data_IF_425389372761
#
_entry.id   IF_425389372761
#
_cell.length_a   1.000
_cell.length_b   1.000
_cell.length_c   1.000
_cell.angle_alpha   90.00
_cell.angle_beta   90.00
_cell.angle_gamma   90.00
#
_symmetry.space_group_name_H-M   'P 1'
#
loop_
_entity.id
_entity.type
_entity.pdbx_description
1 polymer ?
#
# COMPACT_ATOMS: atom_id res chain seq x y z
N UNK A 1 55.17 -23.14 10.02
CA UNK A 1 56.49 -22.58 10.22
C UNK A 1 56.62 -21.04 9.20
N UNK A 2 56.77 -20.43 10.07
CA UNK A 2 56.69 -19.28 11.29
C UNK A 2 56.37 -17.93 11.09
N UNK A 3 56.16 -17.16 12.35
CA UNK A 3 55.13 -17.08 12.79
C UNK A 3 55.37 -14.84 12.83
N UNK A 4 54.08 -14.20 13.63
CA UNK A 4 54.66 -12.86 13.99
C UNK A 4 54.12 -11.74 13.16
N UNK A 5 53.30 -10.71 13.46
CA UNK A 5 52.53 -10.03 14.70
C UNK A 5 51.86 -8.73 13.57
N UNK A 6 50.91 -8.51 15.02
CA UNK A 6 49.82 -7.74 14.77
C UNK A 6 49.59 -6.14 14.71
N UNK A 7 48.54 -5.73 13.65
CA UNK A 7 47.91 -4.26 14.23
C UNK A 7 46.67 -4.00 13.25
N UNK A 8 45.90 -3.81 14.05
CA UNK A 8 44.70 -2.30 13.95
C UNK A 8 44.49 -2.66 11.98
N UNK A 9 43.23 -2.75 11.95
CA UNK A 9 42.55 -1.63 11.32
C UNK A 9 41.10 -1.95 11.31
N UNK A 10 40.42 -0.79 12.38
CA UNK A 10 38.98 -0.75 12.16
C UNK A 10 39.12 -0.53 10.62
N UNK A 11 37.81 -0.95 9.74
CA UNK A 11 37.18 -0.36 8.67
C UNK A 11 35.66 -0.36 8.59
N UNK A 12 35.36 0.68 8.44
CA UNK A 12 33.75 0.87 9.41
C UNK A 12 33.05 0.52 8.20
N UNK A 13 31.37 -0.01 8.62
CA UNK A 13 30.61 -0.07 7.78
C UNK A 13 30.67 1.09 6.89
N UNK A 14 30.50 1.16 5.62
CA UNK A 14 30.14 2.56 4.56
C UNK A 14 28.73 3.24 4.60
N UNK A 15 28.65 3.84 5.22
CA UNK A 15 27.44 4.63 5.77
C UNK A 15 26.37 4.91 4.46
N UNK A 16 25.48 4.28 3.80
CA UNK A 16 24.92 5.13 2.86
C UNK A 16 24.71 6.75 2.61
N UNK A 17 24.83 7.41 1.67
CA UNK A 17 25.00 8.77 1.79
C UNK A 17 23.45 9.49 2.26
N UNK A 18 23.77 10.45 3.54
CA UNK A 18 22.44 11.12 4.03
C UNK A 18 21.38 11.03 3.14
N UNK A 19 20.27 10.57 3.21
CA UNK A 19 19.07 11.28 3.10
C UNK A 19 18.87 12.73 4.16
N UNK A 20 18.43 14.08 3.77
CA UNK A 20 18.07 14.68 4.67
C UNK A 20 16.86 14.28 5.53
N UNK A 21 16.71 14.77 6.69
CA UNK A 21 16.00 14.43 7.82
C UNK A 21 14.45 13.84 7.52
N UNK A 22 14.17 12.85 7.34
CA UNK A 22 12.66 12.81 7.38
C UNK A 22 12.61 12.83 8.66
N UNK A 23 11.90 13.65 9.23
CA UNK A 23 11.30 13.49 11.21
C UNK A 23 10.64 11.88 11.08
N UNK A 24 11.63 10.92 12.24
CA UNK A 24 10.57 10.05 12.35
C UNK A 24 8.99 10.10 12.71
N UNK A 25 7.90 9.91 11.67
CA UNK A 25 6.32 9.94 12.09
C UNK A 25 6.62 8.71 13.22
N UNK A 26 6.03 9.19 14.23
CA UNK A 26 5.70 8.50 15.21
C UNK A 26 4.83 7.36 14.92
N UNK A 27 5.47 6.42 14.66
CA UNK A 27 4.53 4.90 14.78
C UNK A 27 3.84 5.21 16.20
N UNK A 28 2.82 5.60 16.31
CA UNK A 28 1.94 5.59 17.20
C UNK A 28 1.11 4.08 17.04
N UNK A 29 1.08 3.06 17.96
CA UNK A 29 -0.09 2.12 17.95
C UNK A 29 -1.50 2.84 17.14
N UNK A 30 -1.92 1.85 16.41
CA UNK A 30 -3.09 2.36 15.98
C UNK A 30 -4.12 1.89 16.82
N UNK A 31 -4.89 2.77 17.32
CA UNK A 31 -6.01 2.50 18.73
C UNK A 31 -6.66 1.72 17.92
N UNK A 32 -7.55 0.92 18.95
CA UNK A 32 -8.15 -0.20 18.94
C UNK A 32 -9.27 0.21 18.31
N UNK A 33 -9.61 -0.39 16.95
CA UNK A 33 -11.26 0.24 16.03
C UNK A 33 -11.89 1.23 16.66
N UNK A 34 -11.93 2.37 16.75
CA UNK A 34 -12.66 3.10 16.98
C UNK A 34 -13.91 3.41 15.64
N UNK A 35 -14.59 3.03 15.79
CA UNK A 35 -15.42 3.69 14.58
C UNK A 35 -15.35 4.62 13.76
N UNK A 36 -14.27 5.32 12.92
CA UNK A 36 -14.02 6.22 12.36
C UNK A 36 -15.10 6.46 11.41
N UNK A 37 -15.87 7.62 11.42
CA UNK A 37 -17.04 8.20 10.29
C UNK A 37 -16.20 7.85 9.31
N UNK A 38 -16.36 6.50 8.09
CA UNK A 38 -15.71 6.35 7.18
C UNK A 38 -16.31 7.20 6.03
N UNK A 39 -15.58 7.86 5.27
CA UNK A 39 -16.33 8.92 4.67
C UNK A 39 -16.87 8.11 3.62
N UNK A 40 -17.33 6.83 2.84
CA UNK A 40 -17.65 6.41 1.71
C UNK A 40 -18.87 5.84 1.31
N UNK A 41 -19.85 6.25 2.68
CA UNK A 41 -21.45 5.77 2.59
C UNK A 41 -22.15 6.16 0.97
N UNK A 42 -21.86 7.91 0.63
CA UNK A 42 -22.22 8.03 -0.55
C UNK A 42 -22.44 7.40 -1.73
N UNK A 43 -20.60 7.13 -2.12
CA UNK A 43 -20.10 6.27 -3.36
C UNK A 43 -21.06 5.45 -3.38
N UNK A 44 -21.17 4.09 -2.47
CA UNK A 44 -21.78 2.72 -2.75
C UNK A 44 -23.02 3.03 -2.86
N UNK A 45 -23.87 3.62 -2.41
CA UNK A 45 -25.04 3.96 -2.81
C UNK A 45 -25.09 4.18 -4.13
N UNK A 46 -24.49 5.64 -4.66
CA UNK A 46 -24.45 6.22 -6.09
C UNK A 46 -24.30 4.93 -6.96
N UNK A 47 -23.22 3.71 -6.95
CA UNK A 47 -22.97 2.81 -8.01
C UNK A 47 -23.95 2.32 -7.98
N UNK A 48 -24.95 2.01 -6.67
CA UNK A 48 -25.88 0.98 -6.80
C UNK A 48 -27.21 1.08 -7.28
N UNK A 49 -27.48 2.61 -7.14
CA UNK A 49 -28.41 3.02 -7.71
C UNK A 49 -28.31 3.10 -9.51
N UNK A 50 -27.01 2.78 -10.02
CA UNK A 50 -26.78 2.53 -11.67
C UNK A 50 -26.99 1.45 -11.66
N UNK A 51 -26.93 0.42 -11.06
CA UNK A 51 -27.57 -0.98 -11.28
C UNK A 51 -28.76 -1.51 -10.55
N UNK A 52 -29.72 -0.64 -9.72
CA UNK A 52 -31.04 -0.59 -9.23
C UNK A 52 -31.79 -0.33 -10.34
N UNK A 53 -31.94 0.33 -11.20
CA UNK A 53 -33.28 0.39 -11.69
C UNK A 53 -34.20 1.67 -11.48
N UNK A 54 -33.64 2.04 -10.32
CA UNK A 54 -34.63 3.19 -9.68
C UNK A 54 -35.20 2.64 -8.63
N UNK A 55 -35.06 1.25 -8.12
CA UNK A 55 -35.23 0.78 -6.50
C UNK A 55 -34.04 1.07 -5.46
N UNK A 56 -34.48 1.97 -4.33
CA UNK A 56 -33.71 2.41 -3.43
C UNK A 56 -33.48 1.22 -2.47
N UNK A 57 -32.29 0.52 -2.67
CA UNK A 57 -32.02 -0.57 -1.36
C UNK A 57 -31.68 0.13 -0.05
N UNK A 58 -31.94 -0.53 0.88
CA UNK A 58 -31.73 -0.22 2.34
C UNK A 58 -30.02 -1.02 2.83
N UNK A 59 -29.03 -0.75 3.50
CA UNK A 59 -28.00 -0.91 3.78
C UNK A 59 -27.72 -1.47 4.90
N UNK A 60 -27.35 -2.56 5.22
CA UNK A 60 -26.83 -2.95 6.87
C UNK A 60 -25.61 -2.15 7.49
N UNK A 61 -25.04 -1.49 8.15
CA UNK A 61 -23.99 -1.16 8.75
C UNK A 61 -22.54 -1.50 8.77
N UNK A 62 -22.85 -3.10 8.82
CA UNK A 62 -21.96 -4.11 9.21
C UNK A 62 -21.29 -4.64 7.16
N UNK A 63 -22.45 -4.27 6.45
CA UNK A 63 -22.42 -4.79 5.58
C UNK A 63 -21.56 -3.29 4.17
N UNK A 64 -21.67 -2.34 5.01
CA UNK A 64 -21.19 -1.08 4.29
C UNK A 64 -19.52 -1.35 5.09
N UNK A 65 -19.05 -1.08 5.93
CA UNK A 65 -17.86 -1.57 6.84
C UNK A 65 -17.11 -2.70 5.86
N UNK A 66 -17.60 -3.87 5.55
CA UNK A 66 -17.10 -5.45 5.03
C UNK A 66 -16.28 -4.91 3.66
N UNK A 67 -17.48 -4.02 3.19
CA UNK A 67 -16.70 -3.76 1.59
C UNK A 67 -15.88 -2.04 1.99
N UNK A 68 -15.63 -1.85 2.64
CA UNK A 68 -14.73 -0.64 2.84
C UNK A 68 -13.39 -1.53 3.27
N UNK A 69 -12.74 -2.43 3.97
CA UNK A 69 -12.19 -2.96 4.34
C UNK A 69 -11.33 -4.19 3.60
N UNK A 70 -12.48 -4.77 2.80
CA UNK A 70 -12.10 -5.24 1.22
C UNK A 70 -11.42 -4.43 0.33
N UNK A 71 -12.18 -3.35 0.07
CA UNK A 71 -11.60 -2.36 -0.54
C UNK A 71 -9.97 -1.83 -0.63
N UNK A 72 -9.79 -1.22 0.92
CA UNK A 72 -8.51 -0.64 1.49
C UNK A 72 -7.49 -2.10 1.28
N UNK A 73 -8.10 -3.22 1.74
CA UNK A 73 -7.11 -4.15 1.33
C UNK A 73 -7.02 -4.79 0.33
N UNK A 74 -7.83 -4.62 -0.95
CA UNK A 74 -7.29 -4.28 -2.24
C UNK A 74 -6.01 -3.75 -2.37
N UNK A 75 -6.59 -2.23 -2.63
CA UNK A 75 -6.12 -1.15 -2.82
C UNK A 75 -4.66 -1.38 -2.33
N UNK A 76 -4.39 -1.03 -1.17
CA UNK A 76 -3.07 -1.66 -0.09
C UNK A 76 -2.02 -2.49 -0.97
N UNK A 77 -2.80 -3.60 -0.80
CA UNK A 77 -1.84 -4.87 -1.93
C UNK A 77 -1.46 -4.60 -3.54
N UNK A 78 -2.45 -3.73 -4.20
CA UNK A 78 -1.89 -3.01 -5.11
C UNK A 78 -0.66 -2.38 -5.17
N UNK A 79 -0.81 -1.52 -4.11
CA UNK A 79 0.11 -0.48 -4.18
C UNK A 79 1.24 -0.93 -3.96
N UNK A 80 1.54 -2.37 -3.41
CA UNK A 80 2.56 -2.86 -2.52
C UNK A 80 3.45 -3.40 -4.12
N UNK A 81 2.56 -4.23 -4.95
CA UNK A 81 2.90 -4.81 -5.90
C UNK A 81 3.42 -3.84 -7.05
N UNK A 82 2.96 -2.84 -7.12
CA UNK A 82 3.12 -1.37 -8.30
C UNK A 82 4.28 -0.70 -8.05
N UNK A 83 4.90 -0.79 -6.35
CA UNK A 83 5.75 0.05 -5.58
C UNK A 83 7.09 -1.03 -5.92
N UNK A 84 6.83 -2.39 -5.92
CA UNK A 84 8.10 -3.23 -6.10
C UNK A 84 8.23 -3.21 -7.87
N UNK A 85 7.45 -2.70 -8.79
CA UNK A 85 7.70 -2.79 -10.23
C UNK A 85 8.58 -1.21 -10.58
N UNK A 86 8.23 -0.32 -9.40
CA UNK A 86 9.05 0.93 -9.08
C UNK A 86 10.29 1.01 -9.36
N UNK A 87 10.35 0.38 -7.77
CA UNK A 87 11.43 -0.03 -7.58
C UNK A 87 12.47 -0.96 -8.75
N UNK A 88 11.99 -1.75 -9.43
CA UNK A 88 12.39 -2.72 -10.25
C UNK A 88 12.88 -1.72 -11.83
N UNK A 89 12.21 -0.62 -11.75
CA UNK A 89 12.99 0.43 -12.78
C UNK A 89 13.84 1.50 -12.39
N UNK A 90 14.41 1.24 -11.02
CA UNK A 90 15.53 2.23 -10.07
C UNK A 90 14.35 3.18 -10.20
N UNK A 91 13.13 3.59 -9.42
CA UNK A 91 12.56 4.49 -9.29
C UNK A 91 11.68 4.79 -7.95
N UNK A 92 11.77 5.98 -6.95
CA UNK A 92 11.15 5.52 -5.72
C UNK A 92 9.77 5.99 -5.99
N UNK A 93 9.51 7.03 -7.25
CA UNK A 93 7.65 7.48 -7.43
C UNK A 93 7.05 6.88 -8.44
N UNK A 94 5.75 6.59 -7.46
CA UNK A 94 4.71 5.27 -8.42
C UNK A 94 4.65 6.55 -9.53
N UNK A 95 4.34 5.73 -10.95
CA UNK A 95 3.74 6.47 -11.96
C UNK A 95 2.38 5.41 -12.25
N UNK A 96 1.55 5.87 -12.99
CA UNK A 96 0.25 5.28 -13.72
C UNK A 96 0.59 3.23 -14.46
N UNK A 97 1.92 3.87 -15.27
CA UNK A 97 2.35 2.59 -15.78
C UNK A 97 3.03 1.35 -14.94
N UNK A 98 3.28 1.94 -14.08
CA UNK A 98 3.82 0.48 -12.70
C UNK A 98 2.62 0.21 -12.09
N UNK A 99 1.55 0.99 -12.50
CA UNK A 99 0.23 0.21 -11.65
C UNK A 99 -0.96 -0.31 -12.83
N UNK A 100 -0.80 -0.22 -14.19
CA UNK A 100 -0.81 -1.05 -15.03
C UNK A 100 -0.34 -2.39 -15.29
N UNK A 101 0.97 -2.33 -14.85
CA UNK A 101 1.78 -3.36 -15.09
C UNK A 101 1.34 -4.34 -13.82
N UNK A 102 1.31 -3.90 -13.04
CA UNK A 102 0.97 -4.75 -11.50
C UNK A 102 -0.37 -5.21 -11.82
N UNK A 103 -1.52 -5.16 -12.70
CA UNK A 103 -2.97 -5.08 -12.86
C UNK A 103 -2.63 -6.36 -13.45
N UNK A 104 -1.57 -6.31 -14.77
CA UNK A 104 -1.53 -7.04 -15.78
C UNK A 104 -0.92 -7.88 -15.48
N UNK A 105 0.05 -8.16 -14.71
CA UNK A 105 0.88 -9.14 -14.07
C UNK A 105 -0.15 -10.52 -13.50
N UNK A 106 -0.84 -9.47 -12.45
CA UNK A 106 -1.95 -10.10 -11.13
C UNK A 106 -3.23 -10.85 -12.25
N UNK A 107 -3.39 -10.49 -14.04
CA UNK A 107 -4.74 -11.76 -14.54
C UNK A 107 -6.01 -11.00 -14.58
N UNK A 108 -6.40 -11.34 -15.23
CA UNK A 108 -8.36 -10.86 -15.41
C UNK A 108 -8.71 -10.84 -13.87
N UNK A 109 -8.51 -12.17 -13.34
CA UNK A 109 -9.42 -12.04 -12.00
C UNK A 109 -9.48 -11.32 -10.91
N UNK A 110 -7.79 -10.58 -10.77
CA UNK A 110 -7.73 -9.76 -9.93
C UNK A 110 -7.89 -7.56 -10.59
N UNK A 111 -8.32 -7.84 -11.31
CA UNK A 111 -8.67 -6.47 -11.80
C UNK A 111 -8.15 -6.13 -13.34
N UNK A 112 -7.58 -7.16 -13.81
CA UNK A 112 -7.20 -7.09 -15.31
C UNK A 112 -8.36 -6.43 -16.37
N UNK A 113 -8.52 -5.40 -16.81
CA UNK A 113 -9.34 -5.65 -17.85
C UNK A 113 -9.06 -6.94 -19.90
#
# INVERSE_FOLDING_TARGET
WDPQTPRDVPNAPVSPPCCPDVPALPVTPLPPCAPLPVPSLPQVREICLLFARGVNYRWQSMALLALQEAAEAFMVRLLEDSYLCSLHAHRVTLFPKDLQLARRLRGPEAGGI
#
